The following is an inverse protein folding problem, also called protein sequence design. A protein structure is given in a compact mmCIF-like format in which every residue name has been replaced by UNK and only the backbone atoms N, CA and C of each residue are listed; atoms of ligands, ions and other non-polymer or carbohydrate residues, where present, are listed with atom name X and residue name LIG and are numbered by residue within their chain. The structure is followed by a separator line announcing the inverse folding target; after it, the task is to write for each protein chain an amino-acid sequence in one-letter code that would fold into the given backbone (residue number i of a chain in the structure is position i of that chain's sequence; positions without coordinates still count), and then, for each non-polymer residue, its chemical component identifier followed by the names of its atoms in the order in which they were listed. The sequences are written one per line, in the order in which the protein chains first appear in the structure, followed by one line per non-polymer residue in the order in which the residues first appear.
data_IF_615606768258
#
_entry.id   IF_615606768258
#
_cell.length_a   1.000
_cell.length_b   1.000
_cell.length_c   1.000
_cell.angle_alpha   90.00
_cell.angle_beta   90.00
_cell.angle_gamma   90.00
#
_symmetry.space_group_name_H-M   'P 1'
#
loop_
_entity.id
_entity.type
_entity.pdbx_description
1 polymer ?
#
# COMPACT_ATOMS: atom_id res chain seq x y z
N UNK A 1 10.72 -3.57 10.85
CA UNK A 1 11.10 -2.88 12.05
C UNK A 1 11.58 -3.51 13.19
N UNK A 2 11.69 -4.41 13.94
CA UNK A 2 12.52 -5.17 14.87
C UNK A 2 12.48 -4.25 16.10
N UNK A 3 13.34 -4.19 17.11
CA UNK A 3 13.30 -3.85 18.33
C UNK A 3 13.27 -2.08 18.61
N UNK A 4 12.94 -1.24 17.95
CA UNK A 4 12.20 0.35 17.16
C UNK A 4 11.09 0.68 17.81
N UNK A 5 11.13 1.81 18.45
CA UNK A 5 9.80 2.25 18.53
C UNK A 5 9.54 3.18 17.31
N UNK A 6 8.85 3.38 16.43
CA UNK A 6 8.81 4.14 15.08
C UNK A 6 7.93 5.50 15.59
N UNK A 7 7.09 5.65 17.12
CA UNK A 7 6.27 6.72 17.37
C UNK A 7 7.71 7.52 18.22
N UNK A 8 8.92 6.88 18.72
CA UNK A 8 9.66 7.67 19.24
C UNK A 8 11.11 7.71 18.58
N UNK A 9 10.90 8.07 17.29
CA UNK A 9 12.09 8.56 16.30
C UNK A 9 12.98 7.25 16.35
N UNK A 10 12.02 6.18 15.87
CA UNK A 10 13.32 4.48 16.18
C UNK A 10 13.98 4.53 17.29
N UNK A 11 13.80 4.93 18.56
CA UNK A 11 14.56 4.69 19.94
C UNK A 11 14.25 3.33 19.78
N UNK A 12 15.40 2.57 20.28
CA UNK A 12 15.49 1.04 20.72
C UNK A 12 14.93 0.39 21.84
N UNK A 13 13.87 -0.23 22.32
CA UNK A 13 13.33 -0.38 23.49
C UNK A 13 13.61 -1.70 24.29
N UNK A 14 14.88 -2.69 23.40
CA UNK A 14 15.64 -3.11 23.72
C UNK A 14 16.41 -3.00 24.01
N UNK A 15 17.38 -3.21 25.66
CA UNK A 15 18.51 -2.95 26.02
C UNK A 15 19.55 -3.86 24.89
N UNK A 16 20.74 -2.73 24.68
CA UNK A 16 21.39 -3.61 24.09
C UNK A 16 21.55 -3.58 22.19
N UNK A 17 20.31 -3.20 21.57
CA UNK A 17 20.20 -2.65 20.52
C UNK A 17 20.63 -1.03 20.01
N UNK A 18 21.35 -1.23 19.05
CA UNK A 18 21.54 0.07 18.46
C UNK A 18 20.74 0.85 17.98
N UNK A 19 21.36 1.88 17.22
CA UNK A 19 20.30 2.46 16.20
C UNK A 19 19.92 1.66 14.84
N UNK A 20 18.50 2.12 14.69
CA UNK A 20 18.14 1.39 13.63
C UNK A 20 19.04 1.54 12.21
N UNK A 21 19.50 0.48 11.62
CA UNK A 21 19.87 0.76 10.19
C UNK A 21 19.14 1.66 9.23
N UNK A 22 19.63 2.52 8.48
CA UNK A 22 18.69 2.98 7.56
C UNK A 22 18.09 2.40 6.53
N UNK A 23 19.22 0.95 6.12
CA UNK A 23 18.99 -0.05 5.20
C UNK A 23 18.19 -1.30 5.57
N UNK A 24 17.48 -0.84 7.50
CA UNK A 24 16.67 -1.40 7.98
C UNK A 24 17.73 -2.92 7.64
N UNK A 25 16.36 -4.75 7.45
CA UNK A 25 17.54 -5.88 7.32
C UNK A 25 17.61 -5.97 5.91
N UNK A 26 17.30 -5.34 4.92
CA UNK A 26 17.43 -5.18 3.46
C UNK A 26 18.62 -5.29 2.78
N UNK A 27 19.74 -4.68 3.80
CA UNK A 27 21.20 -4.30 3.05
C UNK A 27 22.10 -5.11 4.01
N UNK A 28 23.37 -5.14 4.12
CA UNK A 28 24.50 -5.48 5.03
C UNK A 28 24.85 -4.12 6.19
N UNK A 29 24.95 -4.37 7.17
CA UNK A 29 24.77 -2.97 8.26
C UNK A 29 26.11 -2.56 7.95
N UNK A 30 26.99 -3.06 7.29
CA UNK A 30 28.58 -2.44 7.03
C UNK A 30 28.31 -2.10 5.17
N UNK A 31 27.50 -2.19 4.77
CA UNK A 31 27.59 -1.68 3.26
C UNK A 31 27.28 -0.03 3.44
N UNK A 32 28.34 0.11 2.37
CA UNK A 32 28.21 1.99 1.91
C UNK A 32 27.45 2.19 0.89
N UNK A 33 27.13 3.55 0.58
CA UNK A 33 26.18 3.73 -0.57
C UNK A 33 27.34 3.92 -2.02
N UNK A 34 28.52 3.85 -1.69
CA UNK A 34 29.69 3.82 -2.48
C UNK A 34 29.81 2.71 -2.89
N UNK A 35 29.69 1.56 -1.93
CA UNK A 35 30.21 -0.19 -2.27
C UNK A 35 29.06 -0.44 -3.28
N UNK A 36 27.52 0.19 -2.95
CA UNK A 36 26.48 -0.37 -3.46
C UNK A 36 26.66 0.03 -5.04
N UNK A 37 26.86 1.25 -5.21
CA UNK A 37 26.82 1.65 -6.43
C UNK A 37 27.94 1.19 -7.40
N UNK A 38 29.28 1.13 -6.95
CA UNK A 38 30.28 0.57 -7.91
C UNK A 38 30.12 -1.21 -8.04
N UNK A 39 29.09 -2.01 -6.76
CA UNK A 39 28.98 -3.32 -7.48
C UNK A 39 27.95 -3.43 -8.46
N UNK A 40 26.96 -2.55 -9.07
CA UNK A 40 26.02 -2.18 -9.93
C UNK A 40 25.56 -3.75 -10.23
N UNK A 41 24.83 -4.55 -9.34
CA UNK A 41 24.78 -5.85 -9.73
C UNK A 41 22.92 -5.49 -9.95
N UNK A 42 22.73 -6.63 -11.24
CA UNK A 42 21.69 -6.64 -12.07
C UNK A 42 20.50 -7.23 -10.73
N UNK A 43 19.30 -7.05 -10.51
CA UNK A 43 17.90 -6.82 -9.66
C UNK A 43 18.18 -5.88 -8.66
N UNK A 44 19.85 -5.51 -7.66
CA UNK A 44 20.20 -4.72 -6.61
C UNK A 44 18.92 -3.33 -6.48
N UNK A 45 18.35 -3.19 -6.97
CA UNK A 45 17.19 -1.92 -6.97
C UNK A 45 15.74 -2.43 -7.32
N UNK A 46 15.57 -3.68 -7.35
CA UNK A 46 14.43 -4.50 -7.37
C UNK A 46 14.12 -4.47 -6.09
N UNK A 47 12.97 -4.19 -6.06
CA UNK A 47 11.46 -3.62 -4.89
C UNK A 47 12.01 -5.34 -4.38
N UNK A 48 11.83 -6.12 -4.55
CA UNK A 48 11.30 -7.39 -4.00
C UNK A 48 13.24 -8.26 -3.91
N UNK A 49 14.02 -7.70 -3.57
CA UNK A 49 15.15 -8.75 -3.40
C UNK A 49 15.94 -7.93 -2.43
N UNK A 50 16.78 -8.77 -2.03
CA UNK A 50 17.52 -8.16 -0.34
C UNK A 50 18.97 -8.32 -1.12
N UNK A 51 19.90 -7.44 -0.31
CA UNK A 51 21.26 -7.47 -0.24
C UNK A 51 22.12 -8.67 0.74
N UNK A 52 22.70 -9.34 0.13
CA UNK A 52 23.70 -9.79 1.61
C UNK A 52 25.24 -9.85 1.10
N UNK A 53 26.24 -10.45 1.85
CA UNK A 53 27.29 -10.72 1.86
C UNK A 53 27.97 -12.54 1.61
N UNK A 54 28.17 -12.77 0.28
CA UNK A 54 29.06 -14.17 0.21
C UNK A 54 29.87 -14.29 1.31
N UNK A 55 30.16 -15.74 0.83
CA UNK A 55 31.14 -16.92 1.84
C UNK A 55 32.75 -15.70 1.90
N UNK A 56 33.16 -14.70 0.97
CA UNK A 56 33.85 -14.01 0.06
C UNK A 56 34.00 -12.48 0.72
N UNK A 57 32.45 -12.09 1.18
CA UNK A 57 32.39 -10.77 1.51
C UNK A 57 31.68 -9.82 0.63
N UNK A 58 31.82 -10.23 -0.68
CA UNK A 58 31.41 -9.56 -1.73
C UNK A 58 29.79 -9.80 -1.44
N UNK A 59 29.10 -7.99 -2.42
CA UNK A 59 27.80 -7.87 -2.27
C UNK A 59 27.03 -8.77 -3.49
N UNK A 60 25.50 -9.77 -2.53
CA UNK A 60 25.29 -10.61 -3.59
C UNK A 60 23.56 -10.24 -3.73
N UNK A 61 22.61 -10.58 -4.29
CA UNK A 61 21.17 -9.88 -5.04
C UNK A 61 20.82 -11.84 -4.25
N UNK A 62 19.82 -11.09 -3.18
CA UNK A 62 18.98 -12.45 -2.91
C UNK A 62 17.29 -11.83 -2.99
N UNK A 63 16.59 -13.01 -4.01
CA UNK A 63 15.44 -12.75 -4.01
C UNK A 63 14.41 -12.72 -2.81
N UNK A 64 13.07 -12.63 -2.51
CA UNK A 64 12.35 -12.51 -1.61
C UNK A 64 12.07 -13.83 -1.07
N UNK A 65 11.81 -14.30 -2.59
CA UNK A 65 11.00 -16.31 -2.60
C UNK A 65 12.39 -16.71 -1.49
N UNK A 66 13.47 -16.38 -2.08
CA UNK A 66 14.95 -17.15 -1.35
C UNK A 66 14.75 -17.12 -0.14
N UNK A 67 15.20 -16.17 -0.04
CA UNK A 67 15.46 -15.70 1.69
C UNK A 67 14.25 -15.70 2.43
N UNK A 68 13.13 -15.70 2.37
CA UNK A 68 12.03 -15.85 2.86
C UNK A 68 10.57 -17.21 2.61
N UNK A 69 11.68 -18.28 2.48
CA UNK A 69 11.28 -19.25 1.40
C UNK A 69 10.03 -20.07 2.36
N UNK A 70 10.54 -20.65 3.33
CA UNK A 70 10.15 -20.78 4.77
C UNK A 70 8.71 -20.24 4.94
N UNK A 71 8.70 -19.06 5.24
CA UNK A 71 7.48 -17.62 5.87
C UNK A 71 6.40 -17.97 4.30
N UNK A 72 6.89 -17.88 3.36
CA UNK A 72 6.08 -17.44 2.07
C UNK A 72 5.71 -18.55 1.55
N UNK A 73 6.10 -20.12 1.86
CA UNK A 73 5.69 -21.42 1.29
C UNK A 73 4.86 -21.56 2.84
N UNK A 74 4.58 -21.00 4.19
CA UNK A 74 3.12 -21.33 5.14
C UNK A 74 2.05 -20.66 4.67
N UNK A 75 2.70 -18.87 4.52
CA UNK A 75 1.25 -18.15 3.59
C UNK A 75 0.88 -18.48 2.52
N UNK A 76 1.85 -18.93 1.46
CA UNK A 76 0.98 -19.58 0.32
C UNK A 76 -0.01 -20.86 0.90
N UNK A 77 0.49 -21.81 1.41
CA UNK A 77 -0.58 -22.56 1.67
C UNK A 77 -1.48 -21.83 2.42
N UNK A 78 -2.00 -21.03 2.97
CA UNK A 78 -3.03 -20.37 4.08
C UNK A 78 -3.59 -19.85 2.81
N UNK A 79 -3.25 -19.42 1.75
CA UNK A 79 -3.84 -18.79 0.95
C UNK A 79 -4.67 -19.58 -0.24
N UNK A 80 -4.10 -21.05 -0.28
CA UNK A 80 -4.51 -22.22 -1.20
C UNK A 80 -5.85 -22.65 -0.77
N UNK A 81 -5.88 -22.94 1.24
CA UNK A 81 -6.69 -23.37 1.51
C UNK A 81 -8.07 -22.10 1.72
N UNK A 82 -7.66 -21.10 1.71
CA UNK A 82 -8.46 -20.05 1.61
C UNK A 82 -9.37 -19.82 0.38
N UNK A 83 -8.31 -20.00 -0.91
CA UNK A 83 -8.93 -20.23 -2.12
C UNK A 83 -9.78 -21.52 -2.46
N UNK A 84 -9.70 -22.29 -2.02
CA UNK A 84 -10.72 -23.64 -1.76
C UNK A 84 -12.12 -23.36 -0.75
N UNK A 85 -12.21 -22.37 0.19
CA UNK A 85 -13.16 -22.24 1.03
C UNK A 85 -14.16 -21.05 0.36
N UNK A 86 -12.96 -20.07 -0.77
CA UNK A 86 -13.84 -19.14 -1.15
C UNK A 86 -14.98 -19.24 -2.48
N UNK A 87 -16.28 -18.65 -1.77
CA UNK A 87 -17.63 -18.86 -2.92
C UNK A 87 -17.53 -17.62 -4.15
N UNK A 88 -16.91 -16.66 -3.69
CA UNK A 88 -16.89 -15.76 -4.68
C UNK A 88 -15.53 -16.06 -5.79
N UNK A 89 -16.06 -16.19 -6.96
CA UNK A 89 -14.66 -17.03 -8.12
C UNK A 89 -13.55 -16.29 -8.20
N UNK A 90 -14.05 -14.56 -8.32
CA UNK A 90 -12.98 -13.82 -8.64
C UNK A 90 -11.69 -13.82 -6.92
N UNK A 91 -12.26 -13.94 -6.27
CA UNK A 91 -11.49 -13.95 -4.71
C UNK A 91 -10.24 -15.20 -5.07
N UNK A 92 -11.66 -16.47 -5.36
CA UNK A 92 -11.12 -17.75 -5.54
C UNK A 92 -9.38 -17.68 -6.06
N UNK A 93 -9.83 -16.91 -7.26
CA UNK A 93 -8.97 -17.23 -8.19
C UNK A 93 -7.43 -16.66 -8.36
N UNK A 94 -8.02 -14.62 -7.46
CA UNK A 94 -6.79 -14.32 -6.82
C UNK A 94 -6.02 -14.71 -5.82
N UNK A 95 -6.81 -15.36 -5.15
CA UNK A 95 -5.76 -16.17 -3.73
C UNK A 95 -4.87 -17.08 -4.06
N UNK A 96 -5.20 -17.71 -5.32
CA UNK A 96 -4.92 -18.81 -6.25
C UNK A 96 -3.43 -18.43 -6.82
N UNK A 97 -3.73 -16.95 -7.87
CA UNK A 97 -2.20 -16.89 -8.32
C UNK A 97 -1.58 -15.58 -7.29
N UNK A 98 -2.16 -15.02 -6.20
CA UNK A 98 -1.31 -14.59 -5.18
C UNK A 98 -0.58 -15.81 -4.55
N UNK A 99 -0.76 -16.74 -3.83
CA UNK A 99 -0.16 -18.41 -3.59
C UNK A 99 0.73 -18.37 -4.45
N UNK A 100 0.85 -18.25 -5.41
CA UNK A 100 1.88 -18.59 -6.54
C UNK A 100 2.97 -17.56 -6.67
N UNK A 101 2.53 -16.34 -6.78
CA UNK A 101 3.14 -14.86 -6.76
C UNK A 101 4.41 -15.21 -5.51
N UNK A 102 3.79 -15.45 -4.25
CA UNK A 102 4.44 -15.54 -2.62
C UNK A 102 5.92 -16.34 -3.02
N UNK A 103 5.92 -17.49 -3.83
CA UNK A 103 6.78 -18.30 -3.92
C UNK A 103 7.74 -18.08 -5.45
N UNK A 104 7.35 -17.18 -6.02
CA UNK A 104 8.13 -16.90 -7.37
C UNK A 104 8.78 -14.97 -7.43
N UNK A 105 7.76 -14.32 -6.65
CA UNK A 105 8.15 -13.14 -6.35
C UNK A 105 7.66 -12.35 -7.94
N UNK A 106 6.84 -13.09 -8.65
CA UNK A 106 5.84 -12.90 -9.78
C UNK A 106 4.33 -12.15 -9.58
N UNK A 107 4.39 -10.72 -9.18
CA UNK A 107 3.05 -10.19 -8.25
C UNK A 107 2.36 -9.93 -9.77
N UNK A 108 2.12 -9.86 -10.37
CA UNK A 108 1.24 -9.10 -11.93
C UNK A 108 0.29 -9.84 -12.52
N UNK A 109 0.43 -11.20 -11.98
CA UNK A 109 -0.85 -12.29 -12.67
C UNK A 109 -2.07 -11.75 -11.60
N UNK A 110 -1.61 -12.16 -10.33
CA UNK A 110 -2.24 -11.83 -8.89
C UNK A 110 -2.90 -10.31 -8.76
N UNK A 111 -1.70 -9.68 -9.40
CA UNK A 111 -2.71 -7.95 -9.18
C UNK A 111 -3.61 -7.62 -10.47
N UNK A 112 -3.57 -7.70 -11.57
CA UNK A 112 -4.72 -8.12 -12.29
C UNK A 112 -5.40 -8.98 -12.31
N UNK A 113 -5.75 -10.29 -11.48
CA UNK A 113 -6.86 -10.83 -11.02
C UNK A 113 -7.67 -9.94 -9.71
N UNK A 114 -6.93 -9.08 -9.02
CA UNK A 114 -7.37 -8.68 -7.81
C UNK A 114 -8.11 -7.11 -8.48
N UNK A 115 -7.50 -6.53 -9.13
CA UNK A 115 -8.46 -5.56 -10.03
C UNK A 115 -9.74 -5.90 -10.94
N UNK A 116 -9.55 -7.52 -10.84
CA UNK A 116 -11.04 -8.09 -11.75
C UNK A 116 -11.90 -8.36 -10.85
N UNK A 117 -10.98 -8.60 -9.48
CA UNK A 117 -12.95 -8.79 -8.87
C UNK A 117 -13.21 -7.99 -8.14
N UNK A 118 -14.72 -7.47 -8.66
CA UNK A 118 -15.39 -6.90 -8.65
C UNK A 118 -16.48 -6.98 -7.03
N UNK A 119 -17.40 -8.52 -7.37
CA UNK A 119 -18.51 -8.50 -6.11
C UNK A 119 -17.87 -9.08 -4.96
N UNK A 120 -16.45 -9.13 -4.46
CA UNK A 120 -16.49 -10.14 -3.50
C UNK A 120 -16.83 -9.13 -2.13
N UNK A 121 -17.07 -9.37 -1.39
CA UNK A 121 -17.49 -9.00 0.37
C UNK A 121 -16.18 -8.81 1.25
N UNK A 122 -15.19 -10.00 1.22
CA UNK A 122 -13.89 -10.06 1.69
C UNK A 122 -13.19 -9.66 0.73
N UNK A 123 -11.72 -9.29 1.05
CA UNK A 123 -10.81 -8.72 0.37
C UNK A 123 -9.62 -9.01 1.38
N UNK A 124 -8.52 -9.52 0.13
CA UNK A 124 -7.15 -9.85 1.05
C UNK A 124 -6.12 -8.71 0.59
N UNK A 125 -5.53 -8.11 1.04
CA UNK A 125 -4.15 -7.84 0.58
C UNK A 125 -2.93 -8.26 1.13
N UNK A 126 -1.87 -8.82 0.32
CA UNK A 126 -0.66 -9.06 1.15
C UNK A 126 0.04 -9.49 0.21
N UNK A 127 0.97 -8.88 0.17
CA UNK A 127 2.74 -8.91 -0.62
C UNK A 127 3.79 -7.57 0.20
N UNK A 128 5.05 -7.60 -0.80
CA UNK A 128 5.59 -6.68 -0.53
C UNK A 128 5.00 -5.39 -0.77
N UNK A 129 4.50 -4.34 -0.23
CA UNK A 129 3.92 -3.07 -0.65
C UNK A 129 4.81 -2.30 -0.40
N UNK A 130 5.34 -1.40 0.67
CA UNK A 130 5.44 -0.17 0.98
C UNK A 130 7.04 -0.10 1.06
N UNK A 131 7.82 1.00 0.64
CA UNK A 131 8.97 1.32 0.81
C UNK A 131 10.00 1.72 1.75
N UNK A 132 9.16 2.00 2.82
CA UNK A 132 9.28 3.56 3.85
C UNK A 132 10.31 2.74 4.72
N UNK A 133 10.22 1.45 4.84
CA UNK A 133 11.25 0.93 5.80
C UNK A 133 12.75 0.93 5.45
N UNK A 134 12.87 1.12 4.00
CA UNK A 134 14.20 1.22 3.21
C UNK A 134 14.28 3.06 3.18
N UNK A 135 15.08 3.26 4.55
CA UNK A 135 15.44 4.82 4.49
C UNK A 135 16.75 4.88 3.61
N UNK A 136 17.48 3.79 3.55
CA UNK A 136 18.70 4.08 2.59
C UNK A 136 18.93 4.41 1.47
N UNK A 137 17.69 3.69 0.57
CA UNK A 137 17.16 3.72 -0.58
C UNK A 137 15.95 4.13 -1.06
N UNK A 138 15.27 3.95 -0.17
CA UNK A 138 13.78 3.68 -0.89
C UNK A 138 13.22 2.09 -1.92
N UNK A 139 13.97 1.76 -2.32
CA UNK A 139 14.03 0.52 -3.47
C UNK A 139 13.10 -0.60 -2.45
N UNK A 140 13.30 -0.90 -2.02
CA UNK A 140 12.95 -2.38 -0.78
C UNK A 140 11.79 -2.49 -0.66
N UNK A 141 10.51 -3.19 -0.80
CA UNK A 141 9.29 -3.21 -0.41
C UNK A 141 9.33 -3.97 0.95
N UNK A 142 8.37 -3.59 2.07
CA UNK A 142 8.16 -4.45 3.04
C UNK A 142 6.92 -5.37 2.81
N UNK A 143 6.98 -6.74 3.67
CA UNK A 143 5.66 -7.24 3.60
C UNK A 143 4.77 -6.56 4.36
N UNK A 144 3.11 -6.90 3.96
CA UNK A 144 2.23 -6.46 4.77
C UNK A 144 0.77 -6.94 4.51
N UNK A 145 -0.01 -7.31 5.11
CA UNK A 145 -1.09 -8.15 4.58
C UNK A 145 -2.34 -7.66 5.60
N UNK A 146 -3.44 -7.08 4.75
CA UNK A 146 -4.62 -6.86 5.40
C UNK A 146 -6.28 -7.70 5.08
N UNK A 147 -6.49 -8.34 5.97
CA UNK A 147 -7.98 -8.85 6.11
C UNK A 147 -8.89 -7.88 5.75
N UNK A 148 -10.18 -7.31 4.89
CA UNK A 148 -11.06 -6.72 5.08
C UNK A 148 -12.33 -6.78 4.87
N UNK A 149 -13.12 -6.61 5.44
CA UNK A 149 -14.58 -6.39 5.20
C UNK A 149 -15.42 -5.59 4.07
N UNK A 150 -16.27 -5.44 3.43
CA UNK A 150 -16.48 -4.24 1.97
C UNK A 150 -17.67 -3.83 2.77
N UNK A 151 -17.63 -2.53 3.61
CA UNK A 151 -18.54 -1.81 4.00
C UNK A 151 -19.67 -1.74 2.52
N UNK A 152 -20.80 -2.15 2.21
CA UNK A 152 -21.56 -2.12 1.27
C UNK A 152 -22.90 -1.03 1.41
N UNK A 153 -22.74 -0.43 2.24
CA UNK A 153 -23.45 0.92 2.29
C UNK A 153 -22.45 2.41 1.84
N UNK A 154 -21.84 1.99 2.43
CA UNK A 154 -20.47 3.22 1.85
C UNK A 154 -20.27 3.11 0.19
N UNK A 155 -19.55 2.03 0.05
CA UNK A 155 -19.11 1.39 -1.30
C UNK A 155 -20.19 2.11 -2.49
N UNK A 156 -21.58 1.79 -2.14
CA UNK A 156 -22.63 2.01 -3.32
C UNK A 156 -22.58 4.02 -2.83
N UNK A 157 -22.49 4.57 -1.87
CA UNK A 157 -22.37 6.01 -2.09
C UNK A 157 -20.96 6.63 -2.72
N UNK A 158 -19.69 5.83 -2.73
CA UNK A 158 -18.91 6.18 -3.18
C UNK A 158 -18.35 6.23 -4.75
N UNK A 159 -19.59 5.18 -5.43
CA UNK A 159 -20.06 5.05 -6.95
C UNK A 159 -20.28 6.20 -7.10
N UNK A 160 -21.65 6.76 -6.51
CA UNK A 160 -21.66 8.04 -7.00
C UNK A 160 -20.63 9.10 -7.50
N UNK A 161 -19.83 9.59 -6.53
CA UNK A 161 -18.33 10.45 -6.89
C UNK A 161 -17.25 9.49 -7.87
N UNK A 162 -17.24 8.38 -7.94
CA UNK A 162 -16.83 7.59 -9.14
C UNK A 162 -17.21 8.58 -10.54
N UNK A 163 -18.62 8.52 -10.50
CA UNK A 163 -19.41 9.19 -11.93
C UNK A 163 -19.01 10.59 -12.21
N UNK A 164 -18.46 11.04 -11.17
CA UNK A 164 -18.62 12.58 -11.19
C UNK A 164 -16.43 12.65 -11.49
N UNK A 165 -16.12 12.12 -11.53
CA UNK A 165 -14.45 11.64 -12.08
C UNK A 165 -14.76 12.80 -13.62
N UNK A 166 -15.23 12.57 -14.44
CA UNK A 166 -14.90 13.18 -15.54
C UNK A 166 -14.73 14.66 -15.77
N UNK A 167 -16.24 14.81 -14.36
CA UNK A 167 -16.32 16.54 -14.29
C UNK A 167 -15.55 17.30 -13.83
N UNK A 168 -14.90 16.25 -12.33
CA UNK A 168 -13.97 17.03 -11.56
C UNK A 168 -12.94 17.27 -12.50
N UNK A 169 -12.64 16.61 -13.77
CA UNK A 169 -11.28 16.53 -14.01
C UNK A 169 -11.63 17.58 -14.81
N UNK A 170 -12.32 17.86 -15.82
CA UNK A 170 -12.74 19.21 -16.29
C UNK A 170 -12.84 20.48 -15.94
N UNK A 171 -13.31 20.49 -14.44
CA UNK A 171 -13.21 21.53 -13.34
C UNK A 171 -11.87 21.82 -12.80
N UNK A 172 -10.99 21.34 -13.12
CA UNK A 172 -9.52 21.74 -12.32
C UNK A 172 -9.31 23.06 -12.61
N UNK A 173 -9.13 23.84 -11.64
CA UNK A 173 -8.45 25.13 -12.07
C UNK A 173 -7.08 24.94 -12.50
N UNK A 174 -6.65 24.61 -13.21
CA UNK A 174 -5.72 24.36 -14.56
C UNK A 174 -5.83 24.77 -15.66
N UNK A 175 -4.42 24.98 -16.57
CA UNK A 175 -4.43 25.28 -17.71
C UNK A 175 -5.12 23.73 -18.89
N UNK A 176 -5.78 23.63 -19.92
CA UNK A 176 -6.31 22.53 -20.40
C UNK A 176 -5.75 21.58 -20.76
N UNK A 177 -3.88 21.79 -21.51
CA UNK A 177 -3.13 20.55 -21.18
C UNK A 177 -2.96 19.71 -19.83
N UNK A 178 -3.07 20.44 -18.49
CA UNK A 178 -3.07 19.57 -17.32
C UNK A 178 -4.20 18.54 -16.95
N UNK A 179 -4.95 18.61 -17.50
CA UNK A 179 -6.50 17.96 -17.32
C UNK A 179 -7.32 17.42 -19.03
N UNK A 180 -6.02 17.09 -19.97
CA UNK A 180 -6.16 16.40 -21.15
C UNK A 180 -6.61 14.95 -21.67
N UNK A 181 -5.53 14.16 -20.19
CA UNK A 181 -5.79 12.99 -19.80
C UNK A 181 -7.28 12.90 -19.10
N UNK A 182 -7.95 11.11 -19.49
CA UNK A 182 -9.32 11.13 -18.85
C UNK A 182 -8.56 10.62 -17.63
N UNK A 183 -9.38 10.69 -16.39
CA UNK A 183 -9.54 9.85 -15.25
C UNK A 183 -9.68 8.30 -16.15
N UNK A 184 -9.08 7.36 -15.49
CA UNK A 184 -9.24 5.94 -15.93
C UNK A 184 -10.44 5.78 -15.40
N UNK A 185 -12.42 4.99 -15.61
CA UNK A 185 -13.00 4.98 -15.04
C UNK A 185 -13.57 3.80 -14.32
N UNK A 186 -12.24 2.97 -14.23
CA UNK A 186 -12.26 1.64 -13.66
C UNK A 186 -11.70 1.93 -11.96
N UNK A 187 -11.75 3.16 -11.59
CA UNK A 187 -11.08 3.65 -10.12
C UNK A 187 -11.71 2.99 -9.15
N UNK A 188 -11.70 1.58 -8.96
CA UNK A 188 -12.37 1.47 -7.60
C UNK A 188 -12.23 1.76 -5.86
N UNK A 189 -13.73 2.24 -6.06
CA UNK A 189 -12.86 3.21 -4.87
C UNK A 189 -14.12 2.66 -3.80
N UNK A 190 -13.82 1.87 -2.99
CA UNK A 190 -14.82 0.93 -1.69
C UNK A 190 -13.97 1.41 -0.26
N UNK A 191 -14.82 1.48 0.63
CA UNK A 191 -14.78 1.60 2.03
C UNK A 191 -14.95 -0.09 2.30
N UNK A 192 -14.15 -0.35 3.46
CA UNK A 192 -13.95 -1.59 4.34
C UNK A 192 -13.64 -1.51 5.43
N UNK A 193 -14.24 -2.47 6.93
CA UNK A 193 -13.49 -2.29 7.52
C UNK A 193 -12.05 -3.66 7.71
N UNK A 194 -10.98 -3.09 8.27
CA UNK A 194 -10.07 -3.90 8.73
C UNK A 194 -10.47 -4.78 9.83
N UNK A 195 -10.02 -6.29 9.38
CA UNK A 195 -10.45 -6.94 10.50
C UNK A 195 -8.97 -7.69 11.17
N UNK A 196 -8.04 -7.39 10.27
CA UNK A 196 -6.60 -7.94 10.49
C UNK A 196 -5.26 -6.76 9.90
N UNK A 197 -4.49 -6.34 10.61
CA UNK A 197 -3.33 -6.37 9.70
C UNK A 197 -1.87 -6.60 10.45
N UNK A 198 -0.97 -7.04 9.00
CA UNK A 198 0.30 -8.00 10.08
C UNK A 198 1.38 -7.17 8.54
N UNK A 199 2.37 -7.49 8.86
CA UNK A 199 3.91 -6.52 8.63
C UNK A 199 4.03 -5.42 8.76
N UNK A 200 4.47 -4.60 7.59
CA UNK A 200 4.78 -3.04 8.26
C UNK A 200 3.68 -2.05 8.57
N UNK A 201 2.17 -2.45 7.98
CA UNK A 201 1.12 -1.38 8.76
C UNK A 201 0.46 -1.82 9.80
N UNK A 202 1.44 -2.47 10.17
CA UNK A 202 0.82 -2.69 11.95
C UNK A 202 1.81 -2.29 12.94
N UNK A 203 2.88 -1.69 12.49
CA UNK A 203 3.78 -1.01 13.04
C UNK A 203 3.20 0.60 13.43
N UNK A 204 3.48 1.00 14.53
CA UNK A 204 3.45 2.52 15.19
C UNK A 204 1.63 3.07 14.25
N UNK A 205 1.93 3.88 12.99
CA UNK A 205 0.54 4.46 13.09
C UNK A 205 0.15 3.27 11.87
N UNK A 206 -1.29 3.17 12.32
CA UNK A 206 -1.95 2.52 11.46
C UNK A 206 -2.47 2.93 9.78
N UNK A 207 -2.24 2.53 8.80
CA UNK A 207 -2.99 2.61 7.51
C UNK A 207 -4.29 2.76 7.57
N UNK A 208 -4.78 3.69 7.25
CA UNK A 208 -6.31 3.91 6.52
C UNK A 208 -6.63 4.16 5.11
N UNK A 209 -5.74 3.77 4.26
CA UNK A 209 -5.90 3.61 3.08
C UNK A 209 -5.24 3.00 2.47
N UNK A 210 -5.25 2.55 1.12
CA UNK A 210 -4.76 1.64 0.10
C UNK A 210 -4.81 2.26 -1.10
N UNK A 211 -3.76 2.22 -2.04
CA UNK A 211 -3.83 2.35 -3.24
C UNK A 211 -3.15 1.58 -3.97
N UNK A 212 -3.26 0.42 -4.79
CA UNK A 212 -2.94 -0.56 -5.43
C UNK A 212 -3.16 -1.26 -6.84
N UNK A 213 -2.61 -1.92 -7.46
CA UNK A 213 -0.71 -2.38 -7.05
C UNK A 213 0.38 -1.27 -7.84
N UNK A 214 1.40 -0.77 -6.74
CA UNK A 214 2.37 0.05 -7.52
C UNK A 214 2.73 -0.48 -8.71
N UNK A 215 2.59 -1.88 -9.23
CA UNK A 215 3.40 -2.26 -10.61
C UNK A 215 2.69 -0.88 -11.82
N UNK A 216 3.22 -0.68 -12.41
CA UNK A 216 3.08 0.90 -13.46
C UNK A 216 2.34 -0.24 -14.40
N UNK A 217 2.79 -1.29 -15.09
CA UNK A 217 2.46 -1.96 -16.27
C UNK A 217 1.03 -2.29 -15.99
N UNK A 218 0.33 -2.82 -14.71
CA UNK A 218 -0.69 -3.37 -14.62
C UNK A 218 -1.48 -1.88 -14.16
N UNK A 219 -0.99 -1.30 -13.79
CA UNK A 219 -1.65 0.47 -13.35
C UNK A 219 -2.02 0.55 -15.28
N UNK A 220 -1.32 1.14 -15.87
CA UNK A 220 -1.37 1.27 -17.35
C UNK A 220 -2.44 0.48 -17.99
N UNK A 221 -2.21 -0.66 -17.90
CA UNK A 221 -3.31 -1.82 -18.36
C UNK A 221 -4.84 -1.86 -17.98
N UNK A 222 -4.69 -1.50 -16.17
CA UNK A 222 -6.04 -2.00 -15.37
C UNK A 222 -6.62 -0.56 -14.69
N UNK A 223 -5.75 0.11 -14.18
CA UNK A 223 -5.69 1.45 -13.23
C UNK A 223 -5.19 0.75 -11.84
N UNK A 224 -6.24 1.55 -10.88
CA UNK A 224 -5.79 1.46 -9.67
C UNK A 224 -7.30 1.16 -8.69
N UNK A 225 -6.92 0.07 -7.76
CA UNK A 225 -8.14 0.05 -6.70
C UNK A 225 -7.90 0.78 -5.34
N UNK A 226 -8.73 1.35 -5.07
CA UNK A 226 -8.37 1.95 -3.75
C UNK A 226 -9.44 1.83 -2.54
N UNK A 227 -8.94 1.56 -1.46
CA UNK A 227 -9.49 0.92 -0.28
C UNK A 227 -9.53 2.11 0.95
N UNK A 228 -10.70 1.99 1.68
CA UNK A 228 -10.76 3.32 2.47
C UNK A 228 -11.21 2.30 4.09
N UNK A 229 -9.71 2.49 4.78
CA UNK A 229 -10.31 2.00 6.01
C UNK A 229 -11.16 2.17 7.43
N UNK A 230 -12.16 2.16 6.98
CA UNK A 230 -13.69 2.98 7.57
C UNK A 230 -13.35 2.93 8.76
N UNK A 231 -13.38 1.67 9.67
CA UNK A 231 -13.00 1.35 11.15
C UNK A 231 -11.94 1.80 11.37
N UNK A 232 -10.50 1.78 10.96
CA UNK A 232 -9.50 3.05 11.41
C UNK A 232 -9.82 3.59 11.46
N UNK A 233 -10.25 4.51 10.22
CA UNK A 233 -10.73 6.07 10.23
C UNK A 233 -11.15 6.56 11.28
N UNK A 234 -12.43 5.75 11.64
CA UNK A 234 -12.95 5.87 13.11
C UNK A 234 -12.24 5.80 14.08
N UNK A 235 -11.52 4.97 14.34
CA UNK A 235 -10.65 4.91 15.62
C UNK A 235 -10.28 6.11 16.09
N UNK A 236 -9.57 6.50 14.69
CA UNK A 236 -8.18 7.88 14.77
C UNK A 236 -8.99 8.86 15.18
N UNK A 237 -10.41 9.18 14.29
CA UNK A 237 -11.54 10.67 14.40
C UNK A 237 -11.96 10.40 15.68
N UNK A 238 -12.42 9.13 16.83
CA UNK A 238 -12.67 8.96 18.25
C UNK A 238 -11.81 9.40 19.11
N UNK A 239 -10.60 8.83 19.24
CA UNK A 239 -9.57 9.18 20.31
C UNK A 239 -8.48 10.32 19.49
N UNK A 240 -8.24 10.81 18.02
CA UNK A 240 -7.44 11.62 18.08
C UNK A 240 -7.87 13.30 17.96
N UNK A 241 -8.73 13.19 16.52
CA UNK A 241 -9.59 14.29 15.77
C UNK A 241 -10.35 14.99 16.81
N UNK A 242 -10.88 14.04 17.84
CA UNK A 242 -11.99 14.81 18.59
C UNK A 242 -11.01 15.97 19.79
N UNK A 243 -10.45 14.76 20.51
CA UNK A 243 -9.62 15.67 21.03
C UNK A 243 -8.97 16.71 21.00
N UNK A 244 -8.19 17.21 19.78
CA UNK A 244 -7.64 17.75 18.97
C UNK A 244 -9.15 18.96 18.84
N UNK A 245 -9.94 18.44 18.06
CA UNK A 245 -10.97 19.28 18.26
C UNK A 245 -11.60 20.16 19.44
N UNK A 246 -11.58 19.44 20.30
CA UNK A 246 -12.04 20.04 21.52
C UNK A 246 -11.27 21.41 22.06
N UNK A 247 -9.93 21.44 21.84
CA UNK A 247 -8.70 22.14 22.15
C UNK A 247 -8.89 23.63 21.30
N UNK A 248 -8.68 22.99 19.97
CA UNK A 248 -8.99 24.35 18.68
C UNK A 248 -9.74 24.93 18.05
N UNK A 249 -10.99 23.78 18.44
CA UNK A 249 -12.45 24.60 17.50
C UNK A 249 -12.87 25.27 18.65
N UNK A 250 -13.24 26.57 18.10
CA UNK A 250 -14.81 27.01 18.88
C UNK A 250 -15.54 26.37 18.99
N UNK A 251 -16.21 26.54 20.57
CA UNK A 251 -17.62 25.55 20.42
C UNK A 251 -18.91 25.60 19.97
N UNK A 252 -18.44 26.80 18.82
CA UNK A 252 -20.24 27.23 18.13
C UNK A 252 -19.88 25.98 16.82
N UNK A 253 -18.36 25.94 16.63
CA UNK A 253 -18.16 25.19 15.20
C UNK A 253 -18.00 23.55 15.13
N UNK A 254 -17.83 23.22 16.91
CA UNK A 254 -17.67 21.98 16.98
C UNK A 254 -18.54 20.65 16.62
N UNK A 255 -19.80 21.20 16.65
CA UNK A 255 -21.00 20.32 16.34
C UNK A 255 -20.88 19.78 14.56
N UNK A 256 -20.11 20.99 14.12
CA UNK A 256 -19.91 20.31 12.48
C UNK A 256 -18.60 19.67 12.36
N UNK A 257 -17.49 19.06 13.28
CA UNK A 257 -16.98 18.27 13.43
C UNK A 257 -17.56 16.60 13.65
N UNK A 258 -17.81 16.19 12.59
CA UNK A 258 -18.28 14.63 12.47
C UNK A 258 -17.70 14.16 11.66
N UNK A 259 -17.94 12.42 12.26
CA UNK A 259 -17.18 11.42 11.60
C UNK A 259 -17.32 11.31 9.79
N UNK A 260 -18.75 11.53 9.39
CA UNK A 260 -19.20 11.54 8.09
C UNK A 260 -18.74 12.94 7.03
N UNK A 261 -18.11 13.88 7.75
CA UNK A 261 -17.59 14.78 7.30
C UNK A 261 -15.47 14.46 7.36
N UNK A 262 -15.05 13.78 8.02
CA UNK A 262 -13.52 13.78 8.33
C UNK A 262 -13.44 12.71 7.26
N UNK A 263 -14.72 11.74 7.12
CA UNK A 263 -14.31 10.14 6.46
C UNK A 263 -14.14 10.72 5.30
N UNK A 264 -15.04 11.67 4.65
CA UNK A 264 -15.42 12.42 3.28
C UNK A 264 -14.53 13.47 2.91
N UNK A 265 -13.96 14.10 3.80
CA UNK A 265 -12.69 14.68 3.17
C UNK A 265 -11.22 14.15 3.14
N UNK A 266 -11.08 13.05 3.74
CA UNK A 266 -10.22 11.98 3.35
C UNK A 266 -10.20 11.04 2.12
N UNK A 267 -11.56 10.91 1.97
CA UNK A 267 -11.82 10.11 0.64
C UNK A 267 -12.09 10.80 -0.82
N UNK A 268 -12.22 12.24 -0.63
CA UNK A 268 -12.14 12.84 -1.53
C UNK A 268 -10.38 12.86 -2.26
N UNK A 269 -9.87 13.26 -0.74
CA UNK A 269 -8.47 13.94 -0.83
C UNK A 269 -7.85 12.69 -2.03
N UNK A 270 -7.90 11.34 -1.57
CA UNK A 270 -7.44 10.07 -1.89
C UNK A 270 -7.97 9.98 -3.73
N UNK A 271 -9.39 10.34 -3.41
CA UNK A 271 -10.10 10.49 -5.29
C UNK A 271 -9.21 11.64 -5.68
N UNK A 272 -8.87 12.33 -5.71
CA UNK A 272 -7.85 13.87 -5.75
C UNK A 272 -6.91 13.14 -6.82
N UNK A 273 -6.19 12.07 -5.89
CA UNK A 273 -4.93 11.37 -6.45
C UNK A 273 -5.07 11.56 -7.76
N UNK A 274 -6.24 10.51 -8.22
CA UNK A 274 -6.75 10.35 -9.19
C UNK A 274 -6.97 11.47 -10.53
N UNK A 275 -7.12 12.71 -10.74
CA UNK A 275 -6.88 13.46 -11.32
C UNK A 275 -6.01 14.04 -11.59
N UNK A 276 -6.00 14.89 -12.45
CA UNK A 276 -5.31 15.79 -13.56
C UNK A 276 -4.56 14.55 -14.75
N UNK A 277 -2.96 15.22 -15.29
CA UNK A 277 -2.23 14.37 -15.50
C UNK A 277 -1.52 12.98 -15.56
N UNK A 278 -1.13 11.88 -15.60
CA UNK A 278 -0.69 11.02 -15.29
C UNK A 278 1.19 11.51 -15.79
N UNK A 279 1.51 11.49 -17.18
CA UNK A 279 2.17 11.65 -17.78
C UNK A 279 2.78 13.14 -17.70
N UNK A 280 3.92 13.35 -17.80
CA UNK A 280 4.41 14.29 -18.44
C UNK A 280 4.18 15.27 -19.80
N UNK A 281 4.24 16.57 -19.33
CA UNK A 281 3.70 17.14 -21.16
C UNK A 281 4.40 16.98 -22.16
N UNK A 282 5.78 16.74 -21.56
CA UNK A 282 6.92 16.74 -22.91
C UNK A 282 6.92 15.18 -23.42
N UNK A 283 6.25 14.24 -22.50
CA UNK A 283 5.88 12.84 -23.11
C UNK A 283 7.28 11.97 -22.42
N UNK A 284 7.69 12.43 -21.74
CA UNK A 284 9.27 11.97 -21.09
C UNK A 284 9.06 11.38 -19.35
N UNK A 285 8.20 10.95 -19.28
CA UNK A 285 8.01 10.36 -17.90
C UNK A 285 6.59 10.73 -17.44
N UNK A 286 6.34 10.03 -16.38
CA UNK A 286 4.92 10.05 -15.04
C UNK A 286 5.02 11.20 -14.07
N UNK A 287 3.73 11.58 -13.50
CA UNK A 287 3.84 12.64 -12.70
C UNK A 287 3.56 11.61 -11.75
#
# INVERSE_FOLDING_TARGET
YGPWDRLADNAPFVPGVGVKPEGAEFYPHDMTREEFEKANLPLSRSEYTLLRRDAKGALQVVPYHVEYREALAKAALKLEQAAALAEDPGLKRYLSLRAQALRTDDFRASDRAWLDMKSNRIDLVIGPIETYEDALFGYKAAYEAYALVKDMEWSKRLERYAAMLPELQRGLPVPDAYKAEQPGTDSDLNAYDVVYYAGHNNAASKTIAINLPNDEQVQLEKGTRRLQLKNAMRAKFDRIMLPIADELIVPEQRKHVTFDAFFADTMFHEVAHGLGIKNTLDGKGTV
#
